data_IF_363178627954
#
_entry.id   IF_363178627954
#
_cell.length_a   1.000
_cell.length_b   1.000
_cell.length_c   1.000
_cell.angle_alpha   90.00
_cell.angle_beta   90.00
_cell.angle_gamma   90.00
#
_symmetry.space_group_name_H-M   'P 1'
#
loop_
_entity.id
_entity.type
_entity.pdbx_description
1 polymer ?
#
# COMPACT_ATOMS: atom_id res chain seq x y z
N UNK A 1 31.01 18.67 -26.53
CA UNK A 1 30.30 18.27 -26.17
C UNK A 1 29.46 17.27 -26.71
N UNK A 2 28.95 17.76 -28.04
CA UNK A 2 28.20 16.43 -28.82
C UNK A 2 29.34 15.40 -29.46
N UNK A 3 30.43 15.35 -29.74
CA UNK A 3 31.49 14.54 -29.65
C UNK A 3 31.51 13.43 -28.42
N UNK A 4 31.31 14.07 -27.05
CA UNK A 4 31.34 13.01 -26.42
C UNK A 4 29.90 12.33 -26.09
N UNK A 5 28.74 13.09 -26.41
CA UNK A 5 27.39 12.63 -26.70
C UNK A 5 27.65 11.28 -27.64
N UNK A 6 28.43 11.53 -28.58
CA UNK A 6 28.09 10.29 -29.65
C UNK A 6 29.06 9.37 -29.03
N UNK A 7 30.50 9.68 -28.69
CA UNK A 7 31.39 8.24 -27.97
C UNK A 7 30.50 7.97 -26.86
N UNK A 8 29.56 8.26 -26.04
CA UNK A 8 28.48 7.64 -25.10
C UNK A 8 27.55 6.58 -25.48
N UNK A 9 27.68 7.33 -26.70
CA UNK A 9 26.07 6.72 -27.69
C UNK A 9 26.50 5.32 -28.31
N UNK A 10 27.68 5.47 -29.06
CA UNK A 10 28.04 4.27 -29.18
C UNK A 10 28.80 3.05 -28.73
N UNK A 11 28.65 3.59 -27.60
CA UNK A 11 29.48 2.62 -26.10
C UNK A 11 28.23 1.26 -25.80
N UNK A 12 28.84 0.05 -26.51
CA UNK A 12 27.90 -1.16 -25.81
C UNK A 12 27.75 -0.98 -24.39
N UNK A 13 26.49 -1.11 -23.60
CA UNK A 13 26.56 -1.41 -22.22
C UNK A 13 27.36 -2.58 -22.43
N UNK A 14 27.99 -3.03 -21.31
CA UNK A 14 28.62 -4.76 -21.03
C UNK A 14 27.37 -5.29 -20.47
N UNK A 15 27.58 -6.30 -20.50
CA UNK A 15 26.55 -7.26 -19.51
C UNK A 15 27.46 -7.68 -17.70
N UNK A 16 26.64 -8.22 -17.13
CA UNK A 16 28.01 -8.33 -15.78
C UNK A 16 27.89 -9.55 -15.83
N UNK A 17 29.15 -10.01 -15.75
CA UNK A 17 29.59 -11.76 -15.54
C UNK A 17 28.57 -12.24 -14.27
N UNK A 18 28.48 -13.78 -14.44
CA UNK A 18 27.78 -14.43 -13.44
C UNK A 18 27.63 -14.09 -12.38
N UNK A 19 29.21 -14.09 -12.07
CA UNK A 19 29.95 -14.19 -10.06
C UNK A 19 29.74 -12.55 -9.96
N UNK A 20 29.93 -11.86 -10.90
CA UNK A 20 29.13 -10.21 -10.13
C UNK A 20 27.57 -10.18 -10.01
N UNK A 21 27.01 -11.16 -11.01
CA UNK A 21 25.64 -10.85 -10.58
C UNK A 21 25.58 -11.46 -9.38
N UNK A 22 26.42 -12.98 -8.70
CA UNK A 22 26.26 -13.23 -7.64
C UNK A 22 26.50 -12.62 -6.41
N UNK A 23 27.61 -12.11 -6.40
CA UNK A 23 28.08 -11.26 -5.48
C UNK A 23 27.19 -9.72 -5.19
N UNK A 24 26.63 -9.34 -6.40
CA UNK A 24 25.46 -8.05 -6.11
C UNK A 24 24.01 -8.72 -5.52
N UNK A 25 23.78 -9.83 -6.04
CA UNK A 25 22.06 -9.95 -5.76
C UNK A 25 21.74 -11.38 -4.88
N UNK A 26 23.29 -12.32 -4.88
CA UNK A 26 23.56 -13.99 -4.44
C UNK A 26 22.17 -14.73 -5.75
N UNK A 27 22.73 -15.97 -4.89
CA UNK A 27 21.91 -17.17 -5.41
C UNK A 27 20.36 -17.33 -5.51
N UNK A 28 19.75 -16.17 -4.32
CA UNK A 28 18.40 -16.36 -3.64
C UNK A 28 18.37 -14.74 -4.04
N UNK A 29 17.24 -14.82 -4.47
CA UNK A 29 16.73 -12.99 -4.63
C UNK A 29 15.72 -13.06 -4.08
N UNK A 30 15.57 -11.80 -3.31
CA UNK A 30 14.17 -11.55 -2.58
C UNK A 30 13.79 -10.13 -3.42
N UNK A 31 12.74 -10.55 -3.79
CA UNK A 31 11.66 -9.29 -4.52
C UNK A 31 10.26 -9.06 -4.00
N UNK A 32 10.56 -7.55 -3.89
CA UNK A 32 9.20 -6.92 -3.44
C UNK A 32 8.37 -6.48 -4.87
N UNK A 33 7.30 -5.92 -5.07
CA UNK A 33 6.55 -5.81 -5.56
C UNK A 33 6.60 -4.26 -6.73
N UNK A 34 7.21 -3.62 -5.62
CA UNK A 34 8.01 -2.42 -5.53
C UNK A 34 8.96 -2.97 -6.30
N UNK A 35 9.92 -3.28 -6.17
CA UNK A 35 11.40 -3.80 -6.63
C UNK A 35 11.19 -4.47 -8.32
N UNK A 36 9.83 -5.19 -8.32
CA UNK A 36 9.94 -5.72 -9.90
C UNK A 36 9.20 -4.48 -10.53
N UNK A 37 8.35 -3.01 -9.96
CA UNK A 37 8.39 -2.04 -11.10
C UNK A 37 9.28 -1.51 -10.83
N UNK A 38 10.17 -1.54 -10.07
CA UNK A 38 11.67 -0.98 -10.70
C UNK A 38 12.34 -1.78 -11.56
N UNK A 39 12.51 -2.75 -11.62
CA UNK A 39 13.06 -3.49 -12.59
C UNK A 39 12.46 -3.22 -13.63
N UNK A 40 11.24 -3.19 -13.97
CA UNK A 40 10.88 -3.59 -15.06
C UNK A 40 10.46 -1.98 -15.75
N UNK A 41 10.34 -1.07 -15.11
CA UNK A 41 10.70 0.11 -15.20
C UNK A 41 12.12 1.00 -15.90
N UNK A 42 13.16 0.61 -15.15
CA UNK A 42 14.29 1.00 -15.56
C UNK A 42 15.43 -0.13 -14.80
N UNK A 43 16.09 -0.84 -15.62
CA UNK A 43 17.10 -1.84 -15.04
C UNK A 43 18.12 -0.95 -14.47
N UNK A 44 18.67 -0.16 -15.04
CA UNK A 44 19.78 1.10 -14.37
C UNK A 44 19.30 1.35 -13.07
N UNK A 45 17.98 1.91 -12.87
CA UNK A 45 17.52 2.37 -11.80
C UNK A 45 17.56 1.69 -10.52
N UNK A 46 17.02 0.36 -10.77
CA UNK A 46 17.27 -1.42 -10.28
C UNK A 46 18.63 -1.57 -9.74
N UNK A 47 19.79 -1.21 -10.30
CA UNK A 47 21.04 -2.06 -10.83
C UNK A 47 21.62 -0.63 -9.68
N UNK A 48 21.17 0.44 -9.62
CA UNK A 48 21.98 1.42 -8.49
C UNK A 48 21.39 1.23 -7.20
N UNK A 49 20.11 1.08 -7.53
CA UNK A 49 19.57 1.29 -5.87
C UNK A 49 19.89 -0.40 -5.27
N UNK A 50 19.34 -1.52 -6.18
CA UNK A 50 19.01 -2.76 -5.16
C UNK A 50 20.58 -3.33 -5.67
N UNK A 51 21.05 -3.27 -6.24
CA UNK A 51 22.79 -4.08 -6.47
C UNK A 51 23.89 -2.84 -5.79
N UNK A 52 23.94 -1.72 -5.98
CA UNK A 52 25.34 -0.88 -5.53
C UNK A 52 24.33 -0.52 -4.35
N UNK A 53 23.23 -0.83 -3.64
CA UNK A 53 22.58 -0.02 -2.61
C UNK A 53 22.67 1.21 -2.48
N UNK A 54 23.08 2.39 -3.31
CA UNK A 54 22.96 3.47 -3.40
C UNK A 54 21.44 4.20 -3.20
N UNK A 55 21.68 4.87 -1.66
CA UNK A 55 20.36 5.53 -1.25
C UNK A 55 20.79 7.12 -1.67
N UNK A 56 19.10 7.78 -1.69
CA UNK A 56 19.30 9.50 -1.73
C UNK A 56 19.33 9.75 -0.12
N UNK A 57 19.75 10.65 0.10
CA UNK A 57 19.97 11.36 1.62
C UNK A 57 18.65 11.59 2.13
N UNK A 58 17.81 11.09 3.03
CA UNK A 58 16.91 11.73 3.13
C UNK A 58 16.65 13.32 4.11
N UNK A 59 16.05 13.69 4.00
CA UNK A 59 15.43 14.92 4.50
C UNK A 59 15.22 14.73 5.44
N UNK A 60 14.81 15.57 6.93
CA UNK A 60 14.93 15.54 8.17
C UNK A 60 13.56 16.34 7.82
N UNK A 61 12.39 15.31 8.51
CA UNK A 61 10.63 15.90 8.59
C UNK A 61 9.66 14.70 8.20
N UNK A 62 8.88 15.15 8.80
CA UNK A 62 7.58 14.60 8.31
C UNK A 62 7.27 14.68 6.93
N UNK A 63 7.40 13.87 5.65
CA UNK A 63 7.15 13.75 3.88
C UNK A 63 5.90 12.52 3.87
N UNK A 64 5.92 12.90 2.75
CA UNK A 64 4.63 11.99 2.01
C UNK A 64 4.92 10.69 1.96
N UNK A 65 6.03 9.92 2.01
CA UNK A 65 6.12 8.67 2.63
C UNK A 65 5.68 8.36 4.33
N UNK A 66 6.40 9.27 5.57
CA UNK A 66 5.65 9.39 6.33
C UNK A 66 4.69 9.23 6.90
N UNK A 67 3.63 10.66 5.93
CA UNK A 67 1.64 10.35 5.91
C UNK A 67 1.63 9.44 4.98
N UNK A 68 1.90 8.53 4.40
CA UNK A 68 1.25 7.26 3.94
C UNK A 68 1.40 6.46 5.19
N UNK A 69 2.61 6.10 5.72
CA UNK A 69 2.77 5.00 6.85
C UNK A 69 1.58 5.90 7.99
N UNK A 70 1.88 6.98 8.87
CA UNK A 70 0.52 7.19 9.44
C UNK A 70 -1.05 7.19 8.94
N UNK A 71 -1.08 6.98 7.53
CA UNK A 71 -2.67 6.40 7.28
C UNK A 71 -2.86 5.42 7.26
N UNK A 72 -2.39 4.76 7.27
CA UNK A 72 -2.32 3.48 7.15
C UNK A 72 -2.70 2.59 8.86
N UNK A 73 -2.10 3.04 9.44
CA UNK A 73 -1.82 3.09 11.02
C UNK A 73 -2.85 3.56 11.39
N UNK A 74 -3.56 4.52 11.09
CA UNK A 74 -4.57 5.07 11.72
C UNK A 74 -5.85 3.84 10.98
N UNK A 75 -6.09 3.68 9.98
CA UNK A 75 -6.82 2.75 8.82
C UNK A 75 -6.67 1.78 9.31
N UNK A 76 -5.92 1.39 10.02
CA UNK A 76 -5.94 -0.70 10.37
C UNK A 76 -6.17 -0.37 11.94
N UNK A 77 -6.07 0.25 12.55
CA UNK A 77 -6.16 0.50 14.45
C UNK A 77 -7.49 0.87 14.22
N UNK A 78 -8.15 1.90 13.54
CA UNK A 78 -9.89 1.94 13.19
C UNK A 78 -10.51 0.52 13.30
N UNK A 79 -10.33 0.09 12.08
CA UNK A 79 -11.07 -1.13 11.24
C UNK A 79 -10.63 -2.67 12.25
N UNK A 80 -9.80 -2.61 12.97
CA UNK A 80 -9.65 -3.57 13.37
C UNK A 80 -11.05 -3.92 14.60
N UNK A 81 -11.65 -2.97 15.17
CA UNK A 81 -12.67 -2.89 16.38
C UNK A 81 -14.12 -2.54 15.37
N UNK A 82 -15.78 -3.00 15.73
CA UNK A 82 -16.49 -2.36 15.30
C UNK A 82 -17.24 -1.37 16.19
N UNK A 83 -16.09 -0.82 17.04
CA UNK A 83 -16.85 -0.06 18.19
C UNK A 83 -17.64 1.22 17.31
N UNK A 84 -16.75 1.78 16.26
CA UNK A 84 -17.66 2.91 15.44
C UNK A 84 -18.76 2.58 15.14
N UNK A 85 -19.53 1.40 14.91
CA UNK A 85 -21.09 1.22 14.06
C UNK A 85 -22.06 1.52 15.20
N UNK A 86 -23.07 1.81 14.80
CA UNK A 86 -23.96 1.59 15.55
C UNK A 86 -25.12 0.76 16.00
N UNK A 87 -25.91 0.81 16.35
CA UNK A 87 -26.52 -0.73 16.96
C UNK A 87 -27.51 -1.29 15.60
N UNK A 88 -27.57 -0.85 14.83
CA UNK A 88 -28.10 -1.20 13.21
C UNK A 88 -27.07 -1.64 12.22
N UNK A 89 -25.73 -1.26 12.92
CA UNK A 89 -24.43 -2.01 11.93
C UNK A 89 -24.02 -0.40 10.98
N UNK A 90 -25.25 0.57 10.72
CA UNK A 90 -24.35 1.45 10.33
C UNK A 90 -23.30 2.20 10.93
N UNK A 91 -22.55 3.73 10.63
CA UNK A 91 -21.77 4.25 10.64
C UNK A 91 -22.19 5.64 11.93
N UNK A 92 -21.37 5.42 12.97
CA UNK A 92 -21.89 6.25 13.94
C UNK A 92 -20.86 7.00 14.00
N UNK A 93 -21.29 8.62 13.55
CA UNK A 93 -20.08 9.28 12.59
C UNK A 93 -19.20 10.02 14.09
N UNK A 94 -19.92 9.97 15.59
CA UNK A 94 -18.88 10.56 16.45
C UNK A 94 -18.31 9.82 16.91
N UNK A 95 -19.04 8.76 17.27
CA UNK A 95 -17.85 7.63 17.72
C UNK A 95 -16.88 6.87 16.64
N UNK A 96 -17.20 7.30 15.49
CA UNK A 96 -15.63 7.08 15.02
C UNK A 96 -14.82 8.55 14.56
N UNK A 97 -15.57 9.25 14.85
CA UNK A 97 -14.44 10.52 15.16
C UNK A 97 -13.32 10.53 16.45
N UNK A 98 -13.98 10.41 17.43
CA UNK A 98 -13.41 9.88 18.74
C UNK A 98 -12.57 9.33 19.13
N UNK A 99 -12.83 7.62 17.99
CA UNK A 99 -11.90 5.89 18.03
C UNK A 99 -10.76 7.19 17.17
N UNK A 100 -11.19 7.89 16.21
CA UNK A 100 -9.86 8.34 15.25
C UNK A 100 -9.11 8.90 15.68
N UNK A 101 -9.17 10.15 16.60
CA UNK A 101 -8.49 10.83 17.53
C UNK A 101 -7.94 10.14 18.46
N UNK A 102 -8.59 9.12 19.52
CA UNK A 102 -7.61 8.43 19.90
C UNK A 102 -6.82 7.73 19.39
N UNK A 103 -6.72 7.15 18.12
CA UNK A 103 -5.82 6.02 17.76
C UNK A 103 -4.64 6.98 16.94
N UNK A 104 -5.06 8.32 16.60
CA UNK A 104 -3.81 9.78 16.38
C UNK A 104 -3.03 9.88 17.40
N UNK A 105 -3.90 10.15 18.68
CA UNK A 105 -3.30 10.21 19.87
C UNK A 105 -2.51 9.52 20.05
N UNK A 106 -2.38 7.84 19.85
CA UNK A 106 -1.34 6.74 20.12
C UNK A 106 -0.72 6.95 19.26
N UNK A 107 -0.86 7.14 17.99
CA UNK A 107 0.23 7.20 16.95
C UNK A 107 1.79 8.22 17.44
N UNK A 108 0.83 9.17 17.88
CA UNK A 108 2.01 10.42 18.35
C UNK A 108 2.74 10.20 19.64
N UNK A 109 1.81 9.48 20.39
CA UNK A 109 2.89 9.20 21.49
C UNK A 109 3.73 7.98 21.64
N UNK A 110 3.22 6.61 20.93
CA UNK A 110 3.88 5.37 20.57
C UNK A 110 4.67 5.74 19.66
N UNK A 111 4.73 5.82 18.10
CA UNK A 111 5.64 6.32 17.34
C UNK A 111 6.80 7.15 17.14
N UNK A 112 6.18 8.38 17.73
CA UNK A 112 7.21 9.37 17.77
C UNK A 112 7.58 9.72 18.94
N UNK A 113 7.33 9.05 19.87
CA UNK A 113 8.74 8.77 21.34
C UNK A 113 8.06 10.36 22.28
N UNK A 114 7.26 11.15 22.00
CA UNK A 114 7.11 12.34 22.75
C UNK A 114 7.71 13.70 21.84
N UNK A 115 8.27 13.04 20.68
CA UNK A 115 8.69 14.53 19.79
C UNK A 115 7.64 15.41 19.79
N UNK A 116 6.34 14.90 19.37
CA UNK A 116 5.25 15.79 19.14
C UNK A 116 4.56 16.81 20.24
N UNK A 117 5.25 16.42 21.47
CA UNK A 117 5.03 17.26 22.70
C UNK A 117 6.31 18.13 22.88
N UNK A 118 7.46 18.15 22.30
CA UNK A 118 8.34 18.89 22.20
C UNK A 118 8.77 19.81 21.30
N UNK A 119 7.83 19.52 20.08
CA UNK A 119 8.28 20.09 18.73
C UNK A 119 6.67 21.06 18.53
N UNK A 120 6.46 22.30 18.78
CA UNK A 120 5.11 23.03 18.15
C UNK A 120 4.90 23.19 16.98
N UNK A 121 5.78 22.75 16.27
CA UNK A 121 5.24 22.74 14.75
C UNK A 121 5.03 21.50 14.29
N UNK A 122 5.29 20.17 15.40
CA UNK A 122 4.69 18.57 14.74
C UNK A 122 3.41 18.67 15.16
N UNK A 123 3.31 19.06 16.55
CA UNK A 123 1.61 19.25 16.95
C UNK A 123 1.06 19.90 16.08
N UNK A 124 1.52 20.90 15.77
CA UNK A 124 0.32 22.11 14.86
C UNK A 124 0.13 21.27 13.78
N UNK A 125 0.83 20.44 12.47
CA UNK A 125 1.14 19.87 11.50
C UNK A 125 -0.44 18.61 11.53
N UNK A 126 0.03 17.54 12.79
CA UNK A 126 -0.78 16.60 13.27
C UNK A 126 -2.30 17.22 13.04
N UNK A 127 -2.27 18.21 14.18
CA UNK A 127 -3.61 18.86 13.75
C UNK A 127 -4.34 19.56 12.80
N UNK A 128 -3.28 19.98 11.95
CA UNK A 128 -4.34 19.82 10.80
C UNK A 128 -4.32 18.83 9.65
N UNK A 129 -3.70 17.85 10.08
CA UNK A 129 -3.46 16.33 8.86
C UNK A 129 -4.91 15.59 9.89
N UNK A 130 -5.64 16.07 10.81
CA UNK A 130 -6.77 15.22 11.89
C UNK A 130 -7.99 15.42 10.76
N UNK A 131 -8.17 16.40 10.19
CA UNK A 131 -9.64 16.64 9.62
C UNK A 131 -9.19 15.81 8.10
N UNK A 132 -8.41 15.83 7.18
CA UNK A 132 -8.32 14.96 6.61
C UNK A 132 -7.93 13.72 6.81
N UNK A 133 -7.45 12.65 7.78
CA UNK A 133 -7.65 11.69 7.68
C UNK A 133 -9.02 11.16 9.09
N UNK A 134 -9.83 11.93 8.99
CA UNK A 134 -10.95 11.99 9.89
C UNK A 134 -12.11 11.71 8.46
N UNK A 135 -11.92 12.82 7.50
CA UNK A 135 -12.73 12.43 6.36
C UNK A 135 -12.27 10.43 5.30
N UNK A 136 -10.69 10.50 5.52
CA UNK A 136 -10.83 9.59 4.43
C UNK A 136 -11.24 8.32 4.81
N UNK A 137 -11.03 8.13 6.83
CA UNK A 137 -11.84 7.02 7.42
C UNK A 137 -13.52 6.93 7.82
N UNK A 138 -13.80 8.43 7.66
CA UNK A 138 -15.47 8.58 6.97
C UNK A 138 -15.95 8.01 5.91
N UNK A 139 -15.01 7.35 4.53
CA UNK A 139 -15.51 7.58 3.18
C UNK A 139 -14.85 5.90 3.44
N UNK A 140 -13.96 5.36 4.24
CA UNK A 140 -13.46 4.05 4.24
C UNK A 140 -14.91 3.12 5.10
N UNK A 141 -15.26 3.90 6.23
CA UNK A 141 -16.60 3.06 7.32
C UNK A 141 -17.65 3.29 6.83
N UNK A 142 -17.96 4.21 5.43
CA UNK A 142 -19.42 4.08 4.33
C UNK A 142 -19.16 2.81 3.56
N UNK A 143 -18.05 3.02 2.70
CA UNK A 143 -17.69 1.44 2.06
C UNK A 143 -17.95 0.36 2.61
N UNK A 144 -17.24 0.66 3.70
CA UNK A 144 -17.96 -1.12 4.54
C UNK A 144 -19.21 -1.44 4.90
N UNK A 145 -20.13 -0.28 5.39
CA UNK A 145 -21.17 -0.15 5.42
C UNK A 145 -22.00 -0.78 4.54
N UNK A 146 -21.83 -0.09 2.83
CA UNK A 146 -22.25 0.08 2.21
C UNK A 146 -22.48 -2.20 1.33
N UNK A 147 -20.93 -2.38 2.46
CA UNK A 147 -20.82 -3.56 1.75
C UNK A 147 -20.52 -4.73 2.45
N UNK A 148 -20.99 -6.50 1.66
CA UNK A 148 -20.94 -7.59 2.23
C UNK A 148 -19.56 -8.08 2.96
N UNK A 149 -18.29 -7.48 2.35
CA UNK A 149 -16.96 -7.88 2.93
C UNK A 149 -16.70 -7.49 3.59
N UNK A 150 -15.87 -7.78 4.56
CA UNK A 150 -15.89 -7.79 5.97
C UNK A 150 -14.30 -7.56 5.86
N UNK A 151 -13.63 -6.49 7.02
CA UNK A 151 -12.23 -6.89 6.86
C UNK A 151 -11.87 -8.17 7.75
N UNK A 152 -10.92 -8.96 7.52
CA UNK A 152 -10.59 -10.41 8.32
C UNK A 152 -9.08 -10.35 8.32
N UNK A 153 -8.17 -9.33 7.48
CA UNK A 153 -6.80 -8.94 7.94
C UNK A 153 -6.27 -7.62 7.70
N UNK A 154 -5.58 -7.34 8.39
CA UNK A 154 -4.74 -6.24 7.95
C UNK A 154 -3.25 -6.48 8.24
N UNK A 155 -2.33 -5.47 7.55
CA UNK A 155 -0.92 -5.99 7.39
C UNK A 155 -0.26 -6.97 7.02
N UNK A 156 -1.34 -7.69 6.62
CA UNK A 156 -0.82 -9.42 6.07
C UNK A 156 0.36 -9.73 5.78
N UNK A 157 1.61 -10.18 6.42
CA UNK A 157 2.50 -10.24 5.69
C UNK A 157 2.73 -11.30 4.94
N UNK A 158 3.10 -11.69 4.01
CA UNK A 158 3.46 -13.38 2.98
C UNK A 158 5.28 -12.87 3.01
N UNK A 159 5.92 -13.40 3.17
CA UNK A 159 7.82 -14.19 3.62
C UNK A 159 8.37 -14.63 4.39
N UNK A 160 9.03 -14.98 4.02
CA UNK A 160 10.16 -15.93 5.36
C UNK A 160 9.86 -15.47 6.52
N UNK A 161 9.24 -16.24 7.55
CA UNK A 161 8.97 -15.59 8.97
C UNK A 161 7.83 -14.92 9.16
N UNK A 162 7.04 -14.74 7.85
CA UNK A 162 5.69 -13.98 8.33
C UNK A 162 4.69 -14.94 8.15
N UNK A 163 3.22 -14.36 8.40
CA UNK A 163 1.95 -15.09 8.40
C UNK A 163 1.71 -15.96 7.31
N UNK A 164 2.01 -16.40 5.84
CA UNK A 164 1.99 -16.46 5.11
C UNK A 164 3.27 -16.71 4.32
N UNK A 165 3.42 -18.11 3.93
CA UNK A 165 5.32 -18.14 2.77
C UNK A 165 5.44 -17.42 2.14
N UNK A 166 6.36 -17.20 1.16
CA UNK A 166 6.91 -15.80 0.31
C UNK A 166 6.26 -17.04 -1.06
N UNK A 167 6.29 -16.58 -2.17
CA UNK A 167 5.74 -17.08 -3.28
C UNK A 167 6.88 -17.15 -3.57
N UNK A 168 7.55 -18.51 -4.17
CA UNK A 168 9.05 -19.22 -4.62
C UNK A 168 8.74 -19.38 -5.82
N UNK A 169 9.92 -18.80 -7.01
CA UNK A 169 9.70 -18.89 -8.52
C UNK A 169 11.80 -19.23 -8.58
N UNK A 170 11.27 -20.45 -9.32
CA UNK A 170 12.82 -21.04 -9.79
C UNK A 170 13.45 -20.94 -11.38
N UNK A 171 14.24 -20.08 -11.79
CA UNK A 171 14.18 -19.97 -13.37
C UNK A 171 15.75 -19.53 -13.33
N UNK A 172 16.74 -20.39 -14.29
CA UNK A 172 17.74 -21.01 -14.25
C UNK A 172 18.94 -20.74 -13.40
N UNK A 173 18.62 -22.02 -12.43
CA UNK A 173 19.21 -22.35 -11.13
C UNK A 173 18.90 -20.67 -10.43
N UNK A 174 18.53 -19.62 -10.14
CA UNK A 174 18.19 -18.88 -9.52
C UNK A 174 16.92 -19.12 -9.00
N UNK A 175 16.82 -18.96 -7.42
CA UNK A 175 15.36 -18.52 -6.63
C UNK A 175 15.16 -17.24 -6.30
N UNK A 176 14.09 -17.30 -6.75
CA UNK A 176 13.40 -15.44 -6.40
C UNK A 176 12.35 -15.98 -5.97
N UNK A 177 12.48 -15.19 -4.59
CA UNK A 177 10.97 -14.91 -3.18
C UNK A 177 10.98 -13.92 -3.43
N UNK A 178 8.93 -13.63 -3.63
CA UNK A 178 8.84 -12.70 -3.78
C UNK A 178 7.73 -12.25 -2.05
N UNK A 179 8.32 -11.23 -1.63
CA UNK A 179 6.97 -11.20 -0.48
C UNK A 179 6.88 -9.64 0.06
N UNK A 180 6.00 -9.65 0.60
CA UNK A 180 5.57 -8.43 0.85
C UNK A 180 4.12 -7.89 2.10
N UNK A 181 3.74 -6.86 2.17
CA UNK A 181 2.45 -6.94 2.93
C UNK A 181 1.00 -6.52 2.43
N UNK A 182 -0.24 -6.89 2.73
CA UNK A 182 -1.45 -6.60 2.26
C UNK A 182 -2.19 -5.49 3.52
N UNK A 183 -1.86 -4.34 2.94
CA UNK A 183 -2.77 -3.30 3.73
C UNK A 183 -4.13 -4.08 4.48
N UNK A 184 -4.84 -4.49 4.03
CA UNK A 184 -6.10 -4.59 4.41
C UNK A 184 -6.55 -5.93 2.96
N UNK A 185 -7.29 -7.25 3.76
CA UNK A 185 -7.88 -8.07 3.31
C UNK A 185 -8.91 -8.45 3.91
N UNK A 186 -10.33 -8.82 3.03
CA UNK A 186 -11.61 -8.64 3.05
C UNK A 186 -12.26 -9.74 2.53
N UNK A 187 -13.51 -10.36 3.21
CA UNK A 187 -13.73 -11.81 3.48
C UNK A 187 -15.25 -11.23 2.88
N UNK A 188 -15.85 -12.51 2.40
CA UNK A 188 -17.33 -12.51 2.66
C UNK A 188 -17.38 -13.85 1.73
N UNK A 189 -18.16 -14.64 3.36
CA UNK A 189 -18.54 -16.26 2.58
C UNK A 189 -20.08 -16.82 2.67
N UNK A 190 -19.82 -16.97 1.49
CA UNK A 190 -21.25 -16.77 0.17
C UNK A 190 -21.39 -18.82 -0.20
N UNK A 191 -22.17 -19.05 0.22
CA UNK A 191 -22.11 -20.62 -0.34
C UNK A 191 -21.36 -21.76 -0.02
N UNK A 192 -20.75 -21.26 1.30
CA UNK A 192 -19.80 -22.16 2.20
C UNK A 192 -18.12 -22.04 1.54
N UNK A 193 -17.56 -20.70 0.60
CA UNK A 193 -16.73 -20.45 -0.19
C UNK A 193 -16.43 -19.10 0.79
N UNK A 194 -15.45 -18.76 1.11
CA UNK A 194 -14.74 -17.47 1.26
C UNK A 194 -14.37 -16.21 0.24
N UNK A 195 -15.07 -15.51 -0.66
CA UNK A 195 -14.68 -14.82 -1.57
C UNK A 195 -13.72 -13.01 -0.99
N UNK A 196 -12.57 -13.09 -1.67
CA UNK A 196 -11.44 -12.25 -0.72
C UNK A 196 -11.25 -11.33 -1.86
N UNK A 197 -10.74 -10.16 -1.44
CA UNK A 197 -10.91 -9.06 -1.81
C UNK A 197 -9.47 -8.88 -1.49
N UNK A 198 -8.46 -7.99 -1.80
CA UNK A 198 -7.17 -7.32 -1.49
C UNK A 198 -7.55 -5.59 -1.78
N UNK A 199 -7.21 -5.47 -0.77
CA UNK A 199 -7.41 -3.50 -0.51
C UNK A 199 -6.08 -3.06 -0.14
N UNK A 200 -5.91 -1.89 -0.57
CA UNK A 200 -4.08 -1.15 -0.90
C UNK A 200 -4.93 0.25 -0.64
N UNK A 201 -4.09 0.98 0.33
CA UNK A 201 -4.31 2.18 0.82
C UNK A 201 -3.47 3.00 0.17
N UNK A 202 -3.84 4.19 -0.92
CA UNK A 202 -3.14 4.97 -1.30
C UNK A 202 -3.31 6.36 -1.17
N UNK A 203 -2.26 7.22 -0.94
CA UNK A 203 -1.93 8.43 -0.71
C UNK A 203 -1.89 9.19 -1.60
N UNK A 204 -1.70 8.61 -2.91
CA UNK A 204 -1.02 8.94 -4.49
C UNK A 204 -2.29 8.76 -5.44
N UNK A 205 -2.14 9.42 -6.32
CA UNK A 205 -2.87 8.79 -7.53
C UNK A 205 -2.21 7.22 -8.10
N UNK A 206 -3.08 6.51 -8.36
CA UNK A 206 -2.72 5.18 -8.52
C UNK A 206 -3.98 4.80 -9.38
N UNK A 207 -4.28 3.94 -10.22
CA UNK A 207 -5.07 3.29 -11.15
C UNK A 207 -4.31 2.31 -11.49
N UNK A 208 -5.14 0.84 -11.28
CA UNK A 208 -4.77 -0.28 -12.22
C UNK A 208 -5.08 -0.35 -13.94
N UNK A 209 -3.95 -0.50 -14.45
CA UNK A 209 -3.42 -0.05 -15.79
C UNK A 209 -2.87 -1.94 -16.59
N UNK A 210 -4.31 -2.75 -16.57
CA UNK A 210 -3.83 -3.52 -17.82
C UNK A 210 -3.22 -3.68 -18.70
N UNK A 211 -2.52 -2.54 -19.11
CA UNK A 211 -1.37 -2.41 -20.07
C UNK A 211 0.03 -2.86 -19.44
N UNK A 212 0.13 -1.93 -17.77
CA UNK A 212 0.72 -1.95 -17.08
C UNK A 212 1.17 -3.58 -16.68
N UNK A 213 0.45 -4.34 -16.53
CA UNK A 213 0.08 -5.54 -16.35
C UNK A 213 0.92 -6.45 -17.15
N UNK A 214 -0.02 -6.28 -18.44
CA UNK A 214 0.71 -7.23 -19.24
C UNK A 214 2.07 -6.96 -19.62
N UNK A 215 2.69 -5.79 -19.56
CA UNK A 215 4.20 -5.20 -19.59
C UNK A 215 5.20 -5.58 -18.19
N UNK A 216 4.23 -6.43 -17.25
CA UNK A 216 4.78 -7.07 -15.87
C UNK A 216 5.10 -5.69 -14.87
N UNK A 217 4.23 -4.78 -14.81
CA UNK A 217 4.24 -3.60 -13.88
C UNK A 217 3.30 -3.64 -13.06
N UNK A 218 2.65 -2.96 -12.03
CA UNK A 218 1.72 -2.79 -11.21
C UNK A 218 0.88 -4.42 -11.07
N UNK A 219 1.82 -5.10 -10.78
CA UNK A 219 0.98 -6.32 -9.86
C UNK A 219 1.16 -7.43 -8.66
N UNK A 220 1.79 -5.61 -8.09
CA UNK A 220 1.27 -5.95 -6.30
C UNK A 220 0.19 -6.79 -5.90
N UNK A 221 -0.85 -5.71 -6.88
CA UNK A 221 -2.31 -6.65 -6.14
C UNK A 221 -2.68 -8.12 -6.16
N UNK A 222 -2.09 -8.08 -7.77
CA UNK A 222 -2.60 -9.83 -8.09
C UNK A 222 -1.84 -10.81 -7.79
N UNK A 223 -0.40 -10.41 -7.18
CA UNK A 223 0.50 -11.71 -7.21
C UNK A 223 -0.14 -11.53 -5.30
N UNK A 224 -0.50 -10.41 -4.71
CA UNK A 224 -1.53 -10.73 -3.18
C UNK A 224 -2.40 -11.34 -3.41
N UNK A 225 -3.28 -11.05 -4.25
CA UNK A 225 -4.41 -11.90 -4.23
C UNK A 225 -4.53 -13.27 -4.97
N UNK A 226 -3.75 -13.85 -5.48
CA UNK A 226 -3.37 -15.18 -5.98
C UNK A 226 -2.30 -15.61 -5.19
N UNK A 227 -1.04 -15.22 -4.11
CA UNK A 227 -0.83 -15.90 -2.98
C UNK A 227 -1.89 -16.22 -1.86
N UNK A 228 -2.38 -15.73 -1.58
CA UNK A 228 -4.30 -15.47 -0.74
C UNK A 228 -5.31 -16.85 -1.22
N UNK A 229 -5.15 -16.69 -2.13
CA UNK A 229 -6.54 -18.06 -2.43
C UNK A 229 -4.95 -18.97 -3.10
N UNK A 230 -3.73 -19.19 -2.61
CA UNK A 230 -3.26 -20.57 -2.85
C UNK A 230 -2.58 -20.62 -1.43
N UNK A 231 -2.26 -20.08 -0.61
CA UNK A 231 -1.88 -20.25 1.00
C UNK A 231 -2.75 -19.93 1.47
N UNK A 232 -3.89 -19.34 1.65
CA UNK A 232 -4.80 -18.54 2.39
C UNK A 232 -5.55 -19.12 3.06
N UNK A 233 -6.23 -21.17 2.83
CA UNK A 233 -6.85 -21.89 3.27
C UNK A 233 -7.00 -21.50 4.37
N UNK A 234 -6.09 -22.53 5.07
CA UNK A 234 -5.54 -22.57 6.82
C UNK A 234 -5.59 -21.34 7.50
N UNK A 235 -5.72 -20.31 7.15
CA UNK A 235 -5.47 -19.02 7.90
C UNK A 235 -7.30 -18.52 7.96
N UNK A 236 -7.60 -18.28 7.34
CA UNK A 236 -8.68 -17.86 7.05
C UNK A 236 -10.05 -18.90 6.86
N UNK A 237 -9.82 -20.17 8.35
CA UNK A 237 -10.82 -21.18 8.86
C UNK A 237 -11.10 -22.34 7.93
N UNK A 238 -10.02 -22.45 7.33
CA UNK A 238 -10.39 -23.65 6.01
C UNK A 238 -11.20 -23.72 4.79
N UNK A 239 -11.82 -22.23 4.56
CA UNK A 239 -12.45 -21.99 3.47
C UNK A 239 -11.84 -21.78 1.81
N UNK A 240 -12.87 -22.42 1.13
CA UNK A 240 -12.18 -22.55 0.01
C UNK A 240 -12.14 -21.00 -0.16
N UNK A 241 -10.75 -20.46 -1.23
CA UNK A 241 -10.56 -18.84 -1.14
C UNK A 241 -11.07 -18.93 -2.64
N UNK A 242 -12.28 -17.76 -3.00
CA UNK A 242 -12.83 -17.20 -4.25
C UNK A 242 -12.10 -15.87 -4.57
N UNK A 243 -11.10 -15.60 -5.69
CA UNK A 243 -10.85 -14.15 -5.63
C UNK A 243 -11.68 -13.42 -6.32
N UNK A 244 -12.02 -12.58 -5.15
CA UNK A 244 -13.26 -11.82 -5.96
C UNK A 244 -12.97 -10.49 -6.62
N UNK A 245 -11.18 -9.56 -6.13
CA UNK A 245 -10.89 -8.70 -6.76
C UNK A 245 -10.34 -7.92 -6.20
N UNK A 246 -8.83 -7.25 -6.75
CA UNK A 246 -8.25 -6.16 -5.66
C UNK A 246 -8.92 -4.58 -6.26
N UNK A 247 -8.83 -3.82 -5.07
CA UNK A 247 -9.28 -2.38 -4.60
C UNK A 247 -8.02 -1.13 -4.48
N UNK A 248 -7.84 -0.42 -5.10
CA UNK A 248 -6.95 0.86 -4.75
C UNK A 248 -8.06 1.53 -4.11
N UNK A 249 -7.81 2.01 -2.85
CA UNK A 249 -8.77 3.03 -1.91
C UNK A 249 -7.99 4.08 -1.83
N UNK A 250 -8.29 5.39 -1.84
CA UNK A 250 -7.83 6.52 -2.15
C UNK A 250 -7.38 7.44 -0.45
N UNK A 251 -6.43 7.16 0.21
CA UNK A 251 -6.34 7.28 1.43
C UNK A 251 -5.75 8.64 1.87
N UNK A 252 -6.73 9.68 0.89
CA UNK A 252 -6.57 10.99 0.84
C UNK A 252 -7.71 11.89 0.71
N UNK A 253 -7.91 13.23 1.11
CA UNK A 253 -9.12 13.80 1.12
C UNK A 253 -8.78 14.20 -0.57
N UNK A 254 -10.11 14.44 -1.30
CA UNK A 254 -10.98 14.47 -2.21
C UNK A 254 -10.30 16.56 -2.45
N UNK A 255 -8.80 16.92 -3.38
CA UNK A 255 -9.06 18.16 -3.89
C UNK A 255 -9.54 17.79 -5.07
N UNK A 256 -10.58 19.45 -5.07
CA UNK A 256 -11.14 19.40 -6.57
C UNK A 256 -10.93 20.76 -6.80
N UNK A 257 -10.62 21.12 -8.22
CA UNK A 257 -10.13 22.40 -8.07
C UNK A 257 -11.96 22.87 -9.14
N UNK A 258 -11.71 24.27 -8.54
CA UNK A 258 -13.20 24.67 -9.01
C UNK A 258 -13.56 26.02 -8.25
N UNK A 259 -14.02 26.87 -8.77
CA UNK A 259 -14.79 28.38 -8.56
C UNK A 259 -14.91 28.38 -7.29
N UNK A 260 -14.34 28.96 -5.90
CA UNK A 260 -15.53 29.78 -5.19
C UNK A 260 -17.27 29.26 -4.92
N UNK A 261 -17.55 29.65 -5.92
CA UNK A 261 -18.91 29.84 -6.61
C UNK A 261 -19.65 28.61 -6.79
N UNK A 262 -18.96 27.30 -6.99
CA UNK A 262 -19.40 26.12 -7.37
C UNK A 262 -20.51 25.63 -6.01
N UNK A 263 -21.80 25.23 -6.55
CA UNK A 263 -22.46 24.67 -6.07
C UNK A 263 -21.94 23.39 -5.19
N UNK A 264 -23.00 22.85 -4.53
CA UNK A 264 -22.50 21.65 -3.63
C UNK A 264 -23.04 20.39 -4.64
N UNK A 265 -23.64 20.42 -5.59
CA UNK A 265 -24.63 19.11 -6.10
C UNK A 265 -23.35 19.46 -7.65
N UNK A 266 -22.29 20.53 -7.80
CA UNK A 266 -21.24 20.69 -8.83
C UNK A 266 -20.21 20.21 -8.36
N UNK A 267 -19.71 20.22 -6.87
CA UNK A 267 -18.52 19.58 -5.73
C UNK A 267 -19.12 18.11 -5.93
N UNK A 268 -20.27 17.71 -5.82
CA UNK A 268 -20.55 16.04 -5.73
C UNK A 268 -20.26 15.93 -7.06
N UNK A 269 -20.66 16.29 -7.87
CA UNK A 269 -20.42 15.43 -9.49
C UNK A 269 -19.10 15.32 -9.35
N UNK A 270 -18.22 16.11 -9.17
CA UNK A 270 -16.59 16.55 -9.88
C UNK A 270 -15.68 15.55 -8.49
N UNK A 271 -16.34 15.29 -7.75
CA UNK A 271 -15.61 13.97 -6.96
C UNK A 271 -15.96 12.63 -7.41
N UNK A 272 -16.82 12.01 -8.11
CA UNK A 272 -17.68 11.44 -8.58
C UNK A 272 -16.92 11.11 -9.85
N UNK A 273 -15.82 12.15 -10.61
CA UNK A 273 -15.05 12.17 -12.07
C UNK A 273 -13.53 11.76 -11.49
#
# INVERSE_FOLDING_TARGET
LVERMEQAAGRTRGSLSRAAVDALYGSRVSMSASRMDKFKSCHFSYFVQYGLKAETRKKAGFQAPEYGTFVHYVLEHVFQSETWRDEEGGVDGDKLDALTDEIVERYIREELGGLAEETPRLRYLFQRLLKPVRAVVRNVAEELSASDFKPIAFELGFGSGKDLPPVELSVDGMTVSISGFVDRVDGWVKDGRLNLRVVDYKTGRKSFDLTDVWNGMGLQMLLYLFTLQKEGKDLFGGHEIDPAGVLYLPARDAVIAGSRTMTEAARRQAVDK
#
